data_IF_296011757437
#
_entry.id   IF_296011757437
#
_cell.length_a   1.000
_cell.length_b   1.000
_cell.length_c   1.000
_cell.angle_alpha   90.00
_cell.angle_beta   90.00
_cell.angle_gamma   90.00
#
_symmetry.space_group_name_H-M   'P 1'
#
loop_
_entity.id
_entity.type
_entity.pdbx_description
1 polymer ?
#
# COMPACT_ATOMS: atom_id res chain seq x y z
N UNK A 1 0.04 -3.64 -11.70
CA UNK A 1 -0.22 -3.46 -10.00
C UNK A 1 0.43 -2.49 -9.78
N UNK A 2 -0.09 -1.27 -8.61
CA UNK A 2 0.95 -0.41 -8.20
C UNK A 2 0.92 -0.68 -6.25
N UNK A 3 1.35 -0.35 -5.10
CA UNK A 3 1.18 -0.32 -4.16
C UNK A 3 1.62 1.35 -3.58
N UNK A 4 1.23 1.88 -2.54
CA UNK A 4 1.65 3.19 -2.19
C UNK A 4 1.50 2.85 -0.66
N UNK A 5 2.32 3.46 0.44
CA UNK A 5 2.13 3.41 1.43
C UNK A 5 0.88 4.45 1.94
N UNK A 6 0.26 4.03 2.90
CA UNK A 6 -1.20 4.95 3.53
C UNK A 6 -1.24 4.50 4.43
N UNK A 7 -1.60 5.82 5.62
CA UNK A 7 -2.42 5.48 7.30
C UNK A 7 -4.03 5.48 7.18
N UNK A 8 -4.49 5.26 6.02
CA UNK A 8 -5.67 5.56 5.94
C UNK A 8 -6.68 4.26 5.85
N UNK A 9 -7.26 3.81 6.50
CA UNK A 9 -8.45 2.57 6.74
C UNK A 9 -7.49 1.69 7.55
N UNK A 10 -8.16 -0.14 7.65
CA UNK A 10 -7.40 -0.80 8.65
C UNK A 10 -6.84 -1.91 7.74
N UNK A 11 -6.35 -2.91 8.06
CA UNK A 11 -5.88 -4.15 7.33
C UNK A 11 -6.42 -5.07 7.11
N UNK A 12 -7.09 -5.53 6.06
CA UNK A 12 -7.85 -6.69 5.88
C UNK A 12 -8.57 -7.87 6.72
N UNK A 13 -7.11 -8.26 7.04
CA UNK A 13 -6.36 -9.50 7.86
C UNK A 13 -6.49 -9.48 8.87
N UNK A 14 -6.52 -8.25 9.80
CA UNK A 14 -6.33 -8.08 11.43
C UNK A 14 -7.08 -6.87 12.03
N UNK A 15 -7.65 -6.18 11.01
CA UNK A 15 -8.11 -5.02 10.99
C UNK A 15 -7.67 -3.91 12.00
N UNK A 16 -6.36 -4.26 12.10
CA UNK A 16 -4.85 -2.68 12.71
C UNK A 16 -5.14 -1.53 11.36
N UNK A 17 -4.46 -0.60 12.13
CA UNK A 17 -4.52 0.55 10.84
C UNK A 17 -3.51 0.12 9.96
N UNK A 18 -4.38 0.38 8.99
CA UNK A 18 -3.43 -0.13 7.51
C UNK A 18 -2.26 1.16 7.32
N UNK A 19 -1.31 0.86 6.60
CA UNK A 19 0.45 1.07 6.28
C UNK A 19 0.34 1.37 4.98
N UNK A 20 -0.17 -0.02 4.49
CA UNK A 20 0.27 0.11 3.01
C UNK A 20 -1.24 -0.22 1.92
N UNK A 21 -1.26 0.51 1.02
CA UNK A 21 -2.29 0.11 -0.21
C UNK A 21 -1.64 -0.47 -1.76
N UNK A 22 -2.27 -1.61 -1.41
CA UNK A 22 -2.24 -2.13 -2.94
C UNK A 22 -3.60 -1.96 -4.25
N UNK A 23 -3.10 -1.07 -4.40
CA UNK A 23 -3.64 -0.48 -5.89
C UNK A 23 -3.75 -1.68 -7.25
N UNK A 24 -4.82 -2.30 -7.51
CA UNK A 24 -5.24 -3.07 -8.65
C UNK A 24 -5.99 -2.36 -9.73
N UNK A 25 -5.56 -3.03 -10.61
CA UNK A 25 -6.12 -3.23 -11.72
C UNK A 25 -8.10 -3.17 -12.07
N UNK A 26 -8.90 -2.24 -12.24
CA UNK A 26 -10.31 -2.67 -11.86
C UNK A 26 -10.81 -1.82 -10.45
N UNK A 27 -10.19 -0.87 -9.72
CA UNK A 27 -10.59 0.55 -8.68
C UNK A 27 -10.49 -0.63 -7.92
N UNK A 28 -10.40 -2.15 -7.59
CA UNK A 28 -10.01 -2.67 -6.37
C UNK A 28 -8.55 -2.00 -5.55
N UNK A 29 -8.66 -2.35 -4.22
CA UNK A 29 -7.65 -1.34 -3.35
C UNK A 29 -7.52 -2.88 -2.30
N UNK A 30 -6.63 -3.28 -1.60
CA UNK A 30 -6.25 -4.06 -0.83
C UNK A 30 -5.23 -3.13 0.46
N UNK A 31 -5.98 -3.41 1.70
CA UNK A 31 -4.94 -2.82 2.75
C UNK A 31 -4.32 -3.93 3.54
N UNK A 32 -2.90 -3.22 3.97
CA UNK A 32 -2.17 -4.03 5.25
C UNK A 32 -1.43 -3.28 5.75
N UNK A 33 -1.31 -3.86 6.91
CA UNK A 33 -0.88 -3.07 8.17
C UNK A 33 0.68 -3.35 8.09
N UNK A 34 1.74 -3.28 8.69
CA UNK A 34 3.41 -3.74 9.06
C UNK A 34 3.92 -5.32 8.93
N UNK A 35 2.60 -5.69 9.36
CA UNK A 35 3.23 -7.08 9.40
C UNK A 35 2.43 -7.59 8.89
N UNK A 36 1.13 -7.83 8.37
CA UNK A 36 0.70 -8.19 7.19
C UNK A 36 0.61 -7.86 5.30
N UNK A 37 1.73 -6.80 5.53
CA UNK A 37 1.95 -6.34 4.20
C UNK A 37 3.34 -7.10 3.37
N UNK A 38 2.84 -7.68 2.34
CA UNK A 38 3.77 -8.76 1.79
C UNK A 38 5.14 -7.90 1.35
N UNK A 39 6.30 -8.54 1.37
CA UNK A 39 7.63 -7.82 1.17
C UNK A 39 7.73 -7.31 -0.67
N UNK A 40 6.95 -7.75 -1.42
CA UNK A 40 6.63 -7.09 -2.81
C UNK A 40 5.49 -6.06 -2.77
N UNK A 41 4.81 -5.54 -1.63
CA UNK A 41 3.91 -4.99 -1.90
C UNK A 41 4.36 -3.43 -0.83
N UNK A 42 5.54 -4.31 -0.41
CA UNK A 42 6.50 -2.58 0.71
C UNK A 42 7.99 -2.00 0.06
N UNK A 43 7.89 -3.05 -1.27
CA UNK A 43 8.94 -2.53 -2.45
C UNK A 43 8.04 -1.88 -2.91
N UNK A 44 6.97 -2.47 -3.71
CA UNK A 44 5.91 -1.68 -4.63
C UNK A 44 5.62 -0.26 -3.81
N UNK A 45 5.43 0.20 -2.77
CA UNK A 45 4.88 1.29 -1.99
C UNK A 45 6.09 2.20 -2.03
N UNK A 46 7.59 1.37 -1.60
CA UNK A 46 8.67 2.61 -1.39
C UNK A 46 8.71 2.93 -3.19
N UNK A 47 8.68 2.18 -4.11
CA UNK A 47 9.28 2.87 -5.53
C UNK A 47 8.44 3.57 -5.93
N UNK A 48 6.67 3.35 -4.96
CA UNK A 48 5.62 4.60 -5.53
C UNK A 48 6.33 5.89 -4.77
N UNK A 49 6.65 6.15 -3.49
CA UNK A 49 7.20 6.67 -2.48
C UNK A 49 7.94 7.99 -3.50
N UNK A 50 8.98 7.16 -4.61
CA UNK A 50 9.86 7.94 -4.83
C UNK A 50 9.14 8.30 -6.17
N UNK A 51 8.45 7.71 -7.30
CA UNK A 51 7.52 8.39 -7.97
C UNK A 51 6.90 9.65 -7.79
N UNK A 52 6.48 9.63 -7.00
CA UNK A 52 5.10 11.06 -6.42
C UNK A 52 5.95 11.99 -5.96
N UNK A 53 7.34 12.37 -5.41
CA UNK A 53 8.07 13.13 -5.09
C UNK A 53 8.50 13.37 -6.60
N UNK A 54 9.08 12.85 -7.23
CA UNK A 54 9.30 13.32 -8.82
C UNK A 54 8.20 14.12 -9.83
N UNK A 55 7.22 14.39 -8.98
CA UNK A 55 6.11 15.13 -9.92
C UNK A 55 5.29 16.45 -9.42
N UNK A 56 6.28 16.90 -8.39
CA UNK A 56 5.83 18.55 -7.77
C UNK A 56 6.90 19.83 -8.90
#
# INVERSE_FOLDING_TARGET
MKAVRTHVGRCDTCGEPAAYAQLLPGGRRFLFCEEHAPLLVKKQAKAAEDKDSAKK
#
